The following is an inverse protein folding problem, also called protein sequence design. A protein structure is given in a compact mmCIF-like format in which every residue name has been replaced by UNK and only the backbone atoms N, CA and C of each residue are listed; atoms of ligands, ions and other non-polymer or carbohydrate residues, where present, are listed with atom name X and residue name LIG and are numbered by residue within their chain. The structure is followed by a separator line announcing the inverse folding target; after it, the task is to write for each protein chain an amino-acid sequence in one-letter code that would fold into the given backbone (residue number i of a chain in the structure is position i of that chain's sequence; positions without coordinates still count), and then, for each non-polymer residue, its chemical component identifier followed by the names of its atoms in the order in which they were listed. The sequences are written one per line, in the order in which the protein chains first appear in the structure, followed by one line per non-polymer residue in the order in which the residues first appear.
data_IF_827120043919
#
_entry.id   IF_827120043919
#
_cell.length_a   1.000
_cell.length_b   1.000
_cell.length_c   1.000
_cell.angle_alpha   90.00
_cell.angle_beta   90.00
_cell.angle_gamma   90.00
#
_symmetry.space_group_name_H-M   'P 1'
#
loop_
_entity.id
_entity.type
_entity.pdbx_description
1 polymer ?
#
# COMPACT_ATOMS: atom_id res chain seq x y z
N UNK A 1 5.59 -20.68 -12.69
CA UNK A 1 4.61 -19.71 -12.61
C UNK A 1 4.29 -19.29 -11.16
N UNK A 2 4.52 -17.91 -11.07
CA UNK A 2 4.11 -17.37 -9.76
C UNK A 2 3.29 -16.59 -9.67
N UNK A 3 1.67 -17.17 -8.53
CA UNK A 3 0.70 -16.31 -8.88
C UNK A 3 0.30 -15.75 -7.30
N UNK A 4 0.18 -14.49 -7.35
CA UNK A 4 -0.26 -13.35 -6.45
C UNK A 4 -1.92 -13.29 -5.84
N UNK A 5 -2.50 -14.17 -5.28
CA UNK A 5 -4.07 -13.08 -5.26
C UNK A 5 -4.15 -12.27 -4.16
N UNK A 6 -4.62 -10.97 -4.14
CA UNK A 6 -5.02 -9.80 -3.10
C UNK A 6 -6.35 -10.00 -2.97
N UNK A 7 -7.08 -10.17 -2.36
CA UNK A 7 -8.59 -10.36 -2.01
C UNK A 7 -8.96 -8.84 -0.75
N UNK A 8 -9.70 -8.00 -1.34
CA UNK A 8 -9.68 -7.03 -0.47
C UNK A 8 -11.57 -7.45 -0.15
N UNK A 9 -11.73 -7.37 1.42
CA UNK A 9 -13.24 -7.86 1.38
C UNK A 9 -13.48 -6.28 2.47
N UNK A 10 -14.48 -5.65 1.72
CA UNK A 10 -15.59 -4.60 2.63
C UNK A 10 -16.58 -5.42 3.51
N UNK A 11 -16.21 -5.52 4.78
CA UNK A 11 -17.08 -6.42 5.80
C UNK A 11 -17.85 -4.81 6.60
N UNK A 12 -19.03 -4.73 6.25
CA UNK A 12 -20.46 -3.62 6.66
C UNK A 12 -20.60 -4.32 8.48
N UNK A 13 -19.46 -5.25 9.26
CA UNK A 13 -19.72 -5.60 10.28
C UNK A 13 -19.78 -4.44 11.21
N UNK A 14 -19.25 -4.21 12.50
CA UNK A 14 -19.62 -3.28 13.05
C UNK A 14 -18.26 -2.53 13.55
N UNK A 15 -17.42 -3.31 13.04
CA UNK A 15 -15.60 -2.62 12.86
C UNK A 15 -15.94 -1.55 11.82
N UNK A 16 -16.12 -2.42 10.73
CA UNK A 16 -16.32 -1.48 9.45
C UNK A 16 -14.91 -1.22 8.47
N UNK A 17 -13.98 -2.22 9.40
CA UNK A 17 -12.78 -2.29 8.59
C UNK A 17 -12.70 -2.95 7.61
N UNK A 18 -12.04 -2.78 6.67
CA UNK A 18 -11.97 -3.48 5.21
C UNK A 18 -10.43 -4.76 5.64
N UNK A 19 -10.84 -6.21 5.10
CA UNK A 19 -9.66 -7.21 5.11
C UNK A 19 -8.78 -7.42 4.06
N UNK A 20 -7.56 -6.79 4.57
CA UNK A 20 -6.85 -7.58 3.16
C UNK A 20 -5.95 -8.71 3.51
N UNK A 21 -5.99 -9.55 2.75
CA UNK A 21 -5.68 -11.00 2.46
C UNK A 21 -4.56 -11.02 1.45
N UNK A 22 -3.56 -11.37 1.61
CA UNK A 22 -2.67 -11.82 0.53
C UNK A 22 -1.97 -13.72 0.59
N UNK A 23 -2.53 -14.05 -0.27
CA UNK A 23 -2.01 -15.42 -0.97
C UNK A 23 -0.46 -16.02 -1.87
N UNK A 24 0.32 -16.22 -0.89
CA UNK A 24 1.65 -15.80 -1.54
C UNK A 24 1.63 -17.87 -2.12
N UNK A 25 1.02 -18.73 -1.96
CA UNK A 25 1.53 -20.11 -2.69
C UNK A 25 1.64 -20.28 -3.32
N UNK A 26 2.00 -19.69 -4.52
CA UNK A 26 2.31 -19.69 -5.74
C UNK A 26 3.81 -19.07 -6.21
N UNK A 27 4.17 -18.42 -4.79
CA UNK A 27 5.60 -17.80 -4.81
C UNK A 27 6.40 -19.25 -4.35
N UNK A 28 7.80 -18.93 -5.02
CA UNK A 28 9.12 -19.77 -5.00
C UNK A 28 9.56 -19.56 -3.91
N UNK A 29 9.59 -20.75 -2.88
CA UNK A 29 10.39 -20.47 -1.46
C UNK A 29 11.50 -21.32 -1.57
N UNK A 30 12.53 -20.61 -1.82
CA UNK A 30 14.23 -21.35 -2.04
C UNK A 30 14.00 -22.10 -0.15
N UNK A 31 15.18 -23.12 -0.45
CA UNK A 31 15.64 -24.23 0.09
C UNK A 31 16.05 -23.60 2.03
N UNK A 32 15.54 -22.34 2.16
CA UNK A 32 16.36 -22.06 3.28
C UNK A 32 14.95 -21.31 4.06
N UNK A 33 13.87 -21.30 3.05
CA UNK A 33 12.85 -20.50 3.79
C UNK A 33 12.62 -18.68 2.98
N UNK A 34 13.82 -18.69 2.42
CA UNK A 34 13.45 -17.58 1.37
C UNK A 34 12.63 -17.51 0.20
N UNK A 35 11.69 -16.82 0.55
CA UNK A 35 10.86 -16.31 -1.08
C UNK A 35 11.89 -16.22 -1.66
N UNK A 36 12.04 -16.84 -3.30
CA UNK A 36 12.63 -16.51 -4.19
C UNK A 36 11.70 -15.07 -4.54
N UNK A 37 12.42 -13.65 -4.41
CA UNK A 37 11.86 -12.50 -5.04
C UNK A 37 11.28 -12.69 -6.55
N UNK A 38 10.46 -12.79 -6.51
CA UNK A 38 9.39 -13.46 -7.90
C UNK A 38 8.91 -11.77 -8.12
N UNK A 39 8.72 -11.67 -9.63
CA UNK A 39 8.25 -10.11 -10.12
C UNK A 39 6.83 -9.88 -9.89
N UNK A 40 6.12 -11.42 -9.69
CA UNK A 40 4.73 -11.16 -8.73
C UNK A 40 4.84 -10.12 -7.40
N UNK A 41 5.57 -10.63 -6.47
CA UNK A 41 6.07 -10.49 -5.18
C UNK A 41 6.76 -8.98 -5.61
N UNK A 42 7.36 -8.42 -5.63
CA UNK A 42 8.03 -7.01 -6.29
C UNK A 42 7.12 -6.06 -6.39
N UNK A 43 6.28 -6.53 -7.20
CA UNK A 43 5.23 -5.70 -7.56
C UNK A 43 4.33 -5.36 -6.74
N UNK A 44 3.17 -6.61 -5.98
CA UNK A 44 2.45 -6.41 -4.63
C UNK A 44 3.29 -5.50 -3.93
N UNK A 45 4.50 -5.99 -3.65
CA UNK A 45 5.13 -5.01 -2.04
C UNK A 45 5.47 -3.55 -2.70
N UNK A 46 5.45 -3.55 -3.53
CA UNK A 46 5.76 -1.98 -4.66
C UNK A 46 4.24 -1.18 -4.20
N UNK A 47 2.91 -1.50 -5.17
CA UNK A 47 1.58 -1.75 -4.64
C UNK A 47 1.18 -1.28 -3.22
N UNK A 48 2.02 -2.21 -2.24
CA UNK A 48 1.56 -1.65 -0.74
C UNK A 48 2.30 -0.53 -0.17
N UNK A 49 3.54 -0.12 -0.60
CA UNK A 49 4.28 0.80 -0.30
C UNK A 49 3.88 2.04 -1.00
N UNK A 50 2.81 2.13 -2.13
CA UNK A 50 2.17 3.60 -2.87
C UNK A 50 0.83 3.79 -1.98
N UNK A 51 0.22 2.87 -1.60
CA UNK A 51 -1.20 2.93 -0.46
C UNK A 51 -0.27 3.55 0.54
N UNK A 52 0.95 3.35 1.30
CA UNK A 52 1.43 3.74 2.78
C UNK A 52 2.20 5.30 2.12
N UNK A 53 2.45 5.41 1.28
CA UNK A 53 2.80 6.97 0.74
C UNK A 53 1.43 7.82 0.73
N UNK A 54 0.53 6.98 0.03
CA UNK A 54 -0.82 7.93 0.14
C UNK A 54 -1.14 8.28 0.94
N UNK A 55 -1.40 7.32 1.80
CA UNK A 55 -2.27 7.89 3.44
C UNK A 55 -0.89 8.58 4.27
N UNK A 56 0.58 8.31 4.49
CA UNK A 56 1.55 9.42 4.75
C UNK A 56 1.08 10.86 4.25
N UNK A 57 1.21 10.87 3.16
CA UNK A 57 0.83 12.47 2.31
C UNK A 57 -0.10 12.53 2.59
N UNK A 58 -1.67 12.28 3.02
CA UNK A 58 -2.98 12.80 3.34
C UNK A 58 -2.82 12.83 4.54
N UNK A 59 -2.34 12.46 5.62
CA UNK A 59 -2.17 12.94 6.90
C UNK A 59 -0.93 14.28 7.43
N UNK A 60 -0.49 14.35 6.10
CA UNK A 60 -0.24 15.71 6.37
C UNK A 60 -0.78 17.00 5.72
N UNK A 61 -0.70 18.09 7.01
CA UNK A 61 -1.77 18.94 6.70
C UNK A 61 -1.54 19.72 5.41
N UNK A 62 -2.56 20.58 4.57
CA UNK A 62 -2.65 21.20 3.23
C UNK A 62 -2.09 22.19 3.62
N UNK A 63 -0.18 22.41 3.82
CA UNK A 63 0.54 23.26 3.54
C UNK A 63 0.14 24.20 2.23
N UNK A 64 -1.09 24.96 2.87
CA UNK A 64 -1.49 26.79 2.40
C UNK A 64 -0.36 27.19 2.03
N UNK A 65 0.43 27.20 1.36
CA UNK A 65 1.44 28.16 0.55
C UNK A 65 0.35 29.55 -0.01
N UNK A 66 -0.26 30.19 0.56
CA UNK A 66 -0.95 30.99 0.25
C UNK A 66 -0.22 32.20 0.55
N UNK A 67 0.83 32.74 -0.41
CA UNK A 67 1.63 34.02 -0.50
C UNK A 67 1.04 34.64 0.53
N UNK A 68 1.24 35.81 1.67
CA UNK A 68 0.75 36.41 2.31
C UNK A 68 1.30 37.59 1.19
N UNK A 69 -0.18 38.13 0.47
CA UNK A 69 0.07 39.12 -1.00
C UNK A 69 0.03 40.47 0.21
N UNK A 70 0.57 40.59 0.94
CA UNK A 70 1.78 41.59 1.55
C UNK A 70 1.26 43.04 0.82
N UNK A 71 0.70 43.91 -0.18
CA UNK A 71 1.52 45.06 -0.75
C UNK A 71 1.79 46.21 0.17
N UNK A 72 3.45 46.18 0.22
CA UNK A 72 4.12 47.44 0.84
C UNK A 72 2.87 48.84 0.53
N UNK A 73 2.62 49.36 1.07
CA UNK A 73 2.01 50.63 0.61
C UNK A 73 3.38 51.40 0.89
#
# INVERSE_FOLDING_TARGET
MAKITITLEDHHDDSGKPTVSLDMSGARVGPFGQTSQTEALRISQMLFGMAACEESLGALPACRRQPSNTTLH
#
